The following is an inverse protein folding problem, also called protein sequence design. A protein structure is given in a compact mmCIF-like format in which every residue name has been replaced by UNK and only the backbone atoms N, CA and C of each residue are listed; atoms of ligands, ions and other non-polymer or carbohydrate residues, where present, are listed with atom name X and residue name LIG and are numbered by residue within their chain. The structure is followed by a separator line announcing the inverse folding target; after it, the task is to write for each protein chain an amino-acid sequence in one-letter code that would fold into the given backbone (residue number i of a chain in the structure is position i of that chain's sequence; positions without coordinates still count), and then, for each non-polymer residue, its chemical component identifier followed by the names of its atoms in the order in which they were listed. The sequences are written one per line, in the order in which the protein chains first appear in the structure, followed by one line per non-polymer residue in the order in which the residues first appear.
data_IF_310156722579
#
_entry.id   IF_310156722579
#
_cell.length_a   1.000
_cell.length_b   1.000
_cell.length_c   1.000
_cell.angle_alpha   90.00
_cell.angle_beta   90.00
_cell.angle_gamma   90.00
#
_symmetry.space_group_name_H-M   'P 1'
#
loop_
_entity.id
_entity.type
_entity.pdbx_description
1 polymer ?
#
# COMPACT_ATOMS: atom_id res chain seq x y z
N UNK A 1 -3.25 50.07 -31.41
CA UNK A 1 -2.68 49.94 -30.11
C UNK A 1 -4.13 48.90 -29.36
N UNK A 2 -4.71 47.61 -29.95
CA UNK A 2 -6.04 47.57 -29.38
C UNK A 2 -5.36 45.64 -29.11
N UNK A 3 -4.38 45.11 -29.62
CA UNK A 3 -4.00 43.61 -29.80
C UNK A 3 -2.95 42.96 -29.11
N UNK A 4 -2.32 43.55 -27.94
CA UNK A 4 -1.22 42.67 -27.05
C UNK A 4 -1.99 42.74 -25.51
N UNK A 5 -2.94 42.71 -25.49
CA UNK A 5 -3.78 42.35 -24.12
C UNK A 5 -4.62 41.22 -24.07
N UNK A 6 -4.65 40.57 -25.45
CA UNK A 6 -5.68 39.67 -25.23
C UNK A 6 -4.59 38.32 -24.98
N UNK A 7 -3.20 38.16 -25.67
CA UNK A 7 -2.18 37.06 -25.83
C UNK A 7 -1.56 37.11 -24.51
N UNK A 8 -1.89 38.18 -23.23
CA UNK A 8 -1.43 37.84 -22.00
C UNK A 8 -2.36 36.81 -21.01
N UNK A 9 -3.16 36.52 -21.35
CA UNK A 9 -4.58 36.13 -20.73
C UNK A 9 -4.78 34.56 -21.48
N UNK A 10 -4.13 34.18 -22.27
CA UNK A 10 -4.01 32.71 -22.58
C UNK A 10 -2.75 32.07 -22.03
N UNK A 11 -1.24 32.84 -21.99
CA UNK A 11 -0.17 32.29 -21.42
C UNK A 11 -0.83 31.77 -20.05
N UNK A 12 -1.16 32.33 -18.96
CA UNK A 12 -1.71 32.49 -17.49
C UNK A 12 -2.31 31.41 -17.47
N UNK A 13 -3.32 31.22 -18.37
CA UNK A 13 -4.04 29.56 -18.38
C UNK A 13 -3.43 27.97 -18.70
N UNK A 14 -2.19 28.41 -19.08
CA UNK A 14 -1.42 26.75 -19.37
C UNK A 14 -0.55 26.49 -18.37
N UNK A 15 -0.28 27.67 -17.60
CA UNK A 15 0.72 27.30 -16.16
C UNK A 15 -0.57 26.38 -14.74
N UNK A 16 0.08 25.32 -14.21
CA UNK A 16 -0.82 25.30 -13.35
C UNK A 16 -1.87 23.74 -13.48
N UNK A 17 -1.94 23.27 -15.16
CA UNK A 17 -2.25 21.90 -15.01
C UNK A 17 -1.28 20.59 -14.31
N UNK A 18 -1.09 20.73 -13.25
CA UNK A 18 -0.17 19.88 -12.45
C UNK A 18 -1.13 18.75 -12.32
N UNK A 19 -1.74 18.17 -12.95
CA UNK A 19 -2.19 16.89 -12.63
C UNK A 19 -1.28 16.25 -11.52
N UNK A 20 -1.96 16.47 -10.11
CA UNK A 20 -0.76 15.34 -9.21
C UNK A 20 -1.38 14.19 -9.59
N UNK A 21 -0.25 13.47 -10.76
CA UNK A 21 -0.25 12.20 -10.58
C UNK A 21 0.04 11.73 -9.11
N UNK A 22 -0.79 10.69 -8.85
CA UNK A 22 -0.64 10.21 -7.44
C UNK A 22 0.51 9.22 -7.58
N UNK A 23 1.57 9.80 -6.69
CA UNK A 23 3.04 8.95 -6.91
C UNK A 23 2.70 6.99 -6.54
N UNK A 24 2.54 6.28 -7.62
CA UNK A 24 2.45 4.96 -7.82
C UNK A 24 3.89 4.41 -6.89
N UNK A 25 3.29 3.26 -5.92
CA UNK A 25 4.63 2.58 -5.17
C UNK A 25 6.04 2.28 -6.40
N UNK A 26 6.31 2.04 -5.98
CA UNK A 26 7.96 2.47 -6.71
C UNK A 26 8.21 0.61 -6.29
N UNK A 27 7.76 0.09 -7.62
CA UNK A 27 7.82 -1.45 -7.51
C UNK A 27 8.25 -2.00 -8.71
N UNK A 28 9.42 -2.93 -9.00
CA UNK A 28 10.39 -3.83 -9.57
C UNK A 28 9.37 -4.26 -11.05
N UNK A 29 9.83 -4.03 -12.04
CA UNK A 29 9.38 -4.54 -13.33
C UNK A 29 10.07 -6.24 -13.64
N UNK A 30 9.17 -6.80 -13.77
CA UNK A 30 9.53 -8.39 -13.96
C UNK A 30 8.62 -8.98 -14.99
N UNK A 31 9.01 -9.88 -15.91
CA UNK A 31 8.55 -10.73 -16.72
C UNK A 31 8.03 -11.63 -16.44
N UNK A 32 7.24 -12.26 -16.88
CA UNK A 32 6.18 -13.56 -16.59
C UNK A 32 7.07 -14.56 -16.61
N UNK A 33 7.09 -16.07 -15.75
CA UNK A 33 7.31 -16.95 -16.28
C UNK A 33 6.38 -18.58 -16.69
N UNK A 34 5.06 -18.20 -16.16
CA UNK A 34 3.89 -18.69 -16.62
C UNK A 34 2.96 -17.73 -16.71
N UNK A 35 1.51 -17.99 -16.87
CA UNK A 35 0.51 -17.57 -16.82
C UNK A 35 0.00 -17.25 -15.31
N UNK A 36 -0.29 -15.91 -14.85
CA UNK A 36 -0.22 -15.01 -13.68
C UNK A 36 -2.11 -15.78 -13.12
N UNK A 37 -1.88 -16.70 -12.17
CA UNK A 37 -2.36 -16.82 -11.06
C UNK A 37 -2.78 -16.18 -10.02
N UNK A 38 -3.76 -15.54 -9.70
CA UNK A 38 -3.59 -14.20 -8.68
C UNK A 38 -4.75 -14.85 -7.38
N UNK A 39 -4.10 -13.95 -6.24
CA UNK A 39 -5.32 -14.38 -5.15
C UNK A 39 -4.96 -12.50 -4.59
N UNK A 40 -5.90 -12.52 -3.61
CA UNK A 40 -6.30 -10.90 -3.03
C UNK A 40 -5.30 -10.68 -1.35
N UNK A 41 -4.50 -12.07 -1.57
CA UNK A 41 -3.67 -12.15 -0.49
C UNK A 41 -2.31 -12.89 -0.62
N UNK A 42 -1.62 -13.07 0.33
CA UNK A 42 -0.46 -14.02 0.04
C UNK A 42 -1.30 -15.12 0.76
N UNK A 43 -1.13 -15.96 0.10
CA UNK A 43 -1.64 -17.69 0.29
C UNK A 43 -2.60 -18.01 -0.68
N UNK A 44 -3.32 -19.47 -0.43
CA UNK A 44 -4.08 -20.18 -1.49
C UNK A 44 -5.58 -20.00 -0.46
N UNK A 45 -5.70 -19.36 1.23
CA UNK A 45 -6.74 -19.62 1.72
C UNK A 45 -7.54 -17.78 1.10
N UNK A 46 -6.68 -17.74 0.55
CA UNK A 46 -7.34 -16.14 -0.11
C UNK A 46 -8.17 -16.51 -0.93
N UNK A 47 -9.51 -15.42 -1.35
CA UNK A 47 -9.94 -15.16 -2.70
C UNK A 47 -9.00 -15.32 -3.99
N UNK A 48 -9.52 -16.05 -5.19
CA UNK A 48 -9.17 -16.18 -6.30
C UNK A 48 -9.54 -15.19 -7.52
N UNK A 49 -9.22 -13.94 -7.61
CA UNK A 49 -9.79 -12.96 -9.01
C UNK A 49 -9.63 -13.55 -10.17
N UNK A 50 -8.67 -14.43 -9.95
CA UNK A 50 -8.05 -15.13 -11.69
C UNK A 50 -7.12 -15.16 -11.91
N UNK A 51 -6.87 -15.54 -13.20
CA UNK A 51 -5.41 -15.80 -14.36
C UNK A 51 -5.54 -15.39 -15.44
N UNK A 52 -4.84 -14.24 -15.34
CA UNK A 52 -3.98 -13.73 -16.37
C UNK A 52 -3.02 -14.29 -17.39
N UNK A 53 -3.29 -13.17 -18.73
CA UNK A 53 -2.35 -13.74 -19.39
C UNK A 53 -2.00 -14.84 -19.92
N UNK A 54 -3.21 -15.40 -20.38
CA UNK A 54 -3.19 -16.53 -20.60
C UNK A 54 -2.62 -17.25 -21.61
N UNK A 55 -2.30 -16.54 -23.10
CA UNK A 55 -1.91 -17.06 -24.15
C UNK A 55 -0.61 -16.01 -24.57
N UNK A 56 0.02 -14.83 -23.99
CA UNK A 56 0.44 -14.06 -24.34
C UNK A 56 1.96 -13.39 -22.73
N UNK A 57 1.84 -14.57 -21.69
CA UNK A 57 2.64 -14.27 -20.72
C UNK A 57 4.09 -14.17 -20.72
N UNK A 58 4.69 -14.95 -22.39
CA UNK A 58 5.73 -14.46 -22.41
C UNK A 58 6.61 -13.03 -22.37
N UNK A 59 5.86 -12.18 -22.98
CA UNK A 59 5.96 -10.69 -23.53
C UNK A 59 5.50 -10.37 -22.51
N UNK A 60 4.54 -10.48 -21.71
CA UNK A 60 3.59 -9.80 -20.39
C UNK A 60 4.92 -9.27 -18.89
N UNK A 61 4.85 -8.24 -19.04
CA UNK A 61 5.39 -7.67 -17.50
C UNK A 61 4.31 -7.19 -16.27
N UNK A 62 5.08 -7.58 -15.46
CA UNK A 62 4.51 -6.50 -14.19
C UNK A 62 4.85 -5.91 -13.28
N UNK A 63 4.32 -5.19 -12.61
CA UNK A 63 5.10 -4.15 -11.85
C UNK A 63 5.40 -4.92 -9.96
N UNK A 64 6.23 -5.44 -9.92
CA UNK A 64 6.16 -6.11 -8.43
C UNK A 64 6.85 -5.08 -7.65
N UNK A 65 6.10 -4.56 -6.39
CA UNK A 65 5.78 -4.01 -5.49
C UNK A 65 6.08 -4.87 -3.94
N UNK A 66 5.65 -6.02 -3.58
CA UNK A 66 5.94 -5.88 -2.31
C UNK A 66 5.94 -7.76 -1.87
N UNK A 67 6.99 -8.47 -1.49
CA UNK A 67 6.75 -9.61 -1.03
C UNK A 67 6.39 -10.11 0.36
N UNK A 68 5.42 -11.25 0.18
CA UNK A 68 5.21 -12.34 1.74
C UNK A 68 5.53 -13.63 1.74
N UNK A 69 5.90 -14.27 2.89
CA UNK A 69 5.79 -15.82 3.18
C UNK A 69 4.67 -16.18 3.84
N UNK A 70 4.04 -17.43 3.09
CA UNK A 70 3.34 -17.82 3.82
C UNK A 70 3.41 -18.98 4.30
N UNK A 71 3.67 -18.53 5.51
CA UNK A 71 4.04 -19.85 6.78
C UNK A 71 3.19 -21.35 6.52
N UNK A 72 1.99 -21.14 5.80
CA UNK A 72 1.25 -22.50 6.00
C UNK A 72 1.87 -23.54 4.77
N UNK A 73 2.23 -22.88 3.80
CA UNK A 73 2.53 -23.70 2.47
C UNK A 73 4.13 -23.88 1.94
N UNK A 74 4.93 -22.55 2.79
CA UNK A 74 6.62 -22.25 2.91
C UNK A 74 6.76 -21.85 1.24
N UNK A 75 5.97 -20.99 0.85
CA UNK A 75 5.80 -20.66 -0.61
C UNK A 75 5.76 -18.58 -0.47
N UNK A 76 6.77 -18.24 -0.80
CA UNK A 76 7.11 -17.23 -1.26
C UNK A 76 5.97 -16.81 -2.33
N UNK A 77 5.36 -14.90 -1.29
CA UNK A 77 4.36 -14.46 -2.76
C UNK A 77 4.54 -13.57 -2.94
N UNK A 78 3.92 -12.61 -4.43
CA UNK A 78 4.50 -11.11 -4.47
C UNK A 78 3.13 -10.15 -4.36
N UNK A 79 2.99 -9.53 -4.44
CA UNK A 79 2.27 -8.97 -5.11
C UNK A 79 2.46 -7.49 -5.63
N UNK A 80 1.65 -7.43 -7.26
CA UNK A 80 2.18 -6.89 -8.48
C UNK A 80 1.09 -6.12 -8.58
N UNK A 81 1.69 -4.88 -9.60
CA UNK A 81 0.73 -4.37 -10.04
C UNK A 81 0.43 -4.71 -11.55
N UNK A 82 -0.16 -4.66 -12.46
CA UNK A 82 -0.57 -4.54 -14.00
C UNK A 82 -2.07 -4.55 -14.32
N UNK A 83 -1.78 -4.29 -15.82
CA UNK A 83 -3.50 -3.53 -16.52
C UNK A 83 -3.72 -5.15 -17.24
N UNK A 84 -4.99 -5.64 -16.84
CA UNK A 84 -5.55 -6.41 -17.89
C UNK A 84 -7.22 -6.36 -18.25
N UNK A 85 -7.89 -6.68 -19.59
CA UNK A 85 -9.04 -6.09 -19.62
C UNK A 85 -9.73 -4.74 -19.27
N UNK A 86 -8.59 -3.71 -19.61
CA UNK A 86 -9.07 -2.20 -19.84
C UNK A 86 -9.01 -2.02 -18.15
N UNK A 87 -8.36 -2.61 -16.92
CA UNK A 87 -8.56 -2.35 -15.84
C UNK A 87 -7.43 -2.47 -15.06
N UNK A 88 -6.93 -1.82 -13.92
CA UNK A 88 -5.61 -2.13 -12.66
C UNK A 88 -6.17 -3.24 -11.93
N UNK A 89 -4.95 -3.69 -11.33
CA UNK A 89 -5.05 -4.72 -10.73
C UNK A 89 -3.81 -4.58 -9.63
N UNK A 90 -4.41 -5.02 -8.50
CA UNK A 90 -2.70 -5.50 -7.83
C UNK A 90 -3.51 -6.23 -6.81
N UNK A 91 -2.00 -7.52 -6.98
CA UNK A 91 -3.25 -9.03 -6.46
C UNK A 91 -1.82 -9.64 -6.33
N UNK A 92 -1.24 -10.46 -5.10
CA UNK A 92 -0.69 -11.68 -4.78
C UNK A 92 -0.98 -12.89 -6.06
N UNK A 93 0.62 -13.35 -6.41
CA UNK A 93 1.08 -14.16 -6.98
C UNK A 93 2.46 -15.55 -6.44
N UNK A 94 2.16 -16.28 -6.93
CA UNK A 94 3.19 -17.59 -6.12
C UNK A 94 4.36 -16.71 -6.90
N UNK A 95 5.58 -16.91 -6.12
CA UNK A 95 6.64 -16.32 -6.93
C UNK A 95 7.27 -16.93 -8.06
N UNK A 96 6.84 -18.25 -8.04
CA UNK A 96 7.45 -19.41 -9.12
C UNK A 96 6.95 -19.12 -10.72
N UNK A 97 6.06 -17.64 -10.53
CA UNK A 97 5.50 -17.37 -11.95
C UNK A 97 6.12 -15.71 -12.15
N UNK A 98 7.27 -15.70 -11.59
CA UNK A 98 7.94 -13.86 -11.67
C UNK A 98 9.37 -14.07 -12.16
N UNK A 99 9.66 -13.65 -13.06
CA UNK A 99 11.17 -13.36 -12.99
C UNK A 99 11.47 -12.41 -12.36
N UNK A 100 11.79 -12.95 -10.92
CA UNK A 100 12.54 -11.81 -10.29
C UNK A 100 13.28 -12.16 -9.07
N UNK A 101 14.57 -11.56 -8.66
CA UNK A 101 15.19 -11.79 -7.26
C UNK A 101 14.36 -11.31 -6.19
N UNK A 102 13.64 -12.46 -5.34
CA UNK A 102 12.94 -11.91 -4.37
C UNK A 102 13.75 -11.12 -3.27
N UNK A 103 15.00 -11.00 -2.99
CA UNK A 103 16.04 -10.70 -2.01
C UNK A 103 15.71 -8.65 -2.55
N UNK A 104 15.74 -8.23 -4.23
CA UNK A 104 15.32 -7.43 -4.24
C UNK A 104 14.11 -6.74 -3.93
N UNK A 105 13.33 -7.16 -3.12
CA UNK A 105 11.81 -6.97 -3.20
C UNK A 105 11.24 -6.46 -2.13
N UNK A 106 10.99 -5.35 -1.54
CA UNK A 106 10.50 -4.77 0.33
C UNK A 106 9.59 -5.79 0.65
N UNK A 107 9.39 -6.56 1.88
CA UNK A 107 8.84 -7.30 2.71
C UNK A 107 7.75 -7.07 3.29
N UNK A 108 6.97 -6.99 2.94
CA UNK A 108 5.42 -6.70 3.75
C UNK A 108 5.28 -6.70 5.31
N UNK A 109 5.13 -5.63 6.07
CA UNK A 109 5.02 -5.60 7.27
C UNK A 109 3.61 -5.63 7.56
N UNK A 110 3.45 -5.85 8.91
CA UNK A 110 1.83 -5.96 9.81
C UNK A 110 2.30 -4.25 10.37
N UNK A 111 1.22 -3.30 9.73
CA UNK A 111 1.95 -1.93 10.16
C UNK A 111 0.81 -1.73 11.50
N UNK A 112 -0.57 -2.80 11.73
CA UNK A 112 -1.44 -2.61 13.14
C UNK A 112 -2.68 -3.42 12.79
N UNK A 113 -3.15 -3.62 13.90
CA UNK A 113 -4.68 -3.53 14.13
C UNK A 113 -5.39 -2.59 14.10
N UNK A 114 -6.37 -2.19 13.55
CA UNK A 114 -7.64 -1.02 14.35
C UNK A 114 -9.36 -1.59 13.83
N UNK A 115 -9.87 -0.97 13.54
CA UNK A 115 -11.08 -1.06 13.15
C UNK A 115 -11.77 -0.38 12.30
N UNK A 116 -12.50 -0.54 11.21
CA UNK A 116 -13.74 0.33 10.29
C UNK A 116 -14.47 1.10 10.93
N UNK A 117 -14.28 2.48 10.95
CA UNK A 117 -15.38 3.59 11.62
C UNK A 117 -16.58 3.80 10.22
N UNK A 118 -16.74 2.81 9.49
CA UNK A 118 -17.78 2.60 8.50
C UNK A 118 -17.40 1.67 7.37
N UNK A 119 -18.69 1.32 6.75
CA UNK A 119 -18.55 0.18 5.55
C UNK A 119 -18.04 0.66 4.86
N UNK A 120 -16.88 0.17 3.60
CA UNK A 120 -16.35 0.96 2.82
C UNK A 120 -16.46 -0.33 1.90
N UNK A 121 -16.35 0.51 0.04
CA UNK A 121 -15.47 -0.55 -0.27
C UNK A 121 -14.41 -1.09 -0.91
N UNK A 122 -14.33 -2.32 -1.32
CA UNK A 122 -13.06 -2.71 -1.47
C UNK A 122 -12.47 -2.49 -2.86
N UNK A 123 -11.38 -2.32 -3.19
CA UNK A 123 -10.52 -2.50 -4.82
C UNK A 123 -9.43 -3.05 -4.42
N UNK A 124 -8.87 -3.75 -5.68
CA UNK A 124 -7.65 -4.28 -5.64
C UNK A 124 -6.64 -3.81 -5.57
N UNK A 125 -7.00 -2.25 -5.85
CA UNK A 125 -5.28 -2.14 -5.49
C UNK A 125 -5.65 -0.12 -5.13
N UNK A 126 -5.06 0.63 -4.39
CA UNK A 126 -4.86 1.83 -3.94
C UNK A 126 -5.28 2.86 -4.98
N UNK A 127 -6.90 2.35 -5.45
CA UNK A 127 -7.61 4.03 -6.63
C UNK A 127 -8.64 2.94 -6.74
N UNK A 128 -9.37 4.38 -7.84
CA UNK A 128 -10.62 3.47 -7.91
C UNK A 128 -10.37 3.18 -9.54
N UNK A 129 -9.48 3.56 -9.88
CA UNK A 129 -9.30 2.81 -11.22
C UNK A 129 -8.48 1.54 -11.28
N UNK A 130 -8.71 0.48 -10.03
CA UNK A 130 -8.79 -0.81 -10.00
C UNK A 130 -9.52 -1.22 -9.79
N UNK A 131 -10.00 -2.59 -10.03
CA UNK A 131 -10.68 -3.34 -9.86
C UNK A 131 -12.20 -3.21 -8.84
N UNK A 132 -12.89 -3.15 -8.77
CA UNK A 132 -14.02 -3.44 -7.43
C UNK A 132 -14.31 -4.39 -7.15
N UNK A 133 -13.75 -4.53 -5.48
CA UNK A 133 -14.00 -6.30 -5.44
C UNK A 133 -15.56 -6.54 -4.89
N UNK A 134 -15.90 -7.87 -5.01
CA UNK A 134 -17.20 -8.27 -5.10
C UNK A 134 -17.87 -7.88 -3.82
N UNK A 135 -16.87 -8.20 -2.72
CA UNK A 135 -17.37 -7.66 -1.44
C UNK A 135 -16.62 -6.52 -0.66
N UNK A 136 -17.55 -5.84 0.02
CA UNK A 136 -16.94 -4.38 1.32
C UNK A 136 -16.82 -5.38 2.51
N UNK A 137 -15.98 -4.28 3.16
CA UNK A 137 -15.46 -4.58 4.22
C UNK A 137 -16.66 -3.70 5.52
N UNK A 138 -18.03 -4.47 6.23
CA UNK A 138 -18.43 -4.07 7.25
C UNK A 138 -18.08 -3.13 8.15
N UNK A 139 -18.73 -2.31 8.85
CA UNK A 139 -18.48 -1.23 9.83
C UNK A 139 -18.25 -1.89 11.27
N UNK A 140 -17.16 -1.41 11.89
CA UNK A 140 -16.94 -1.93 12.91
C UNK A 140 -16.02 -3.58 13.15
N UNK A 141 -16.02 -3.82 11.85
CA UNK A 141 -14.74 -4.91 11.29
C UNK A 141 -13.53 -4.60 11.87
N UNK A 142 -12.83 -5.85 12.58
CA UNK A 142 -11.37 -5.36 13.01
C UNK A 142 -10.61 -5.96 11.67
N UNK A 143 -9.63 -5.19 11.34
CA UNK A 143 -8.82 -5.02 10.47
C UNK A 143 -7.48 -4.86 10.25
N UNK A 144 -6.67 -5.86 10.22
CA UNK A 144 -4.64 -5.61 9.80
C UNK A 144 -4.52 -4.70 8.60
N UNK A 145 -3.74 -3.79 8.98
CA UNK A 145 -3.40 -2.74 8.38
C UNK A 145 -1.58 -3.17 7.71
N UNK A 146 -1.80 -2.98 6.26
CA UNK A 146 -0.68 -3.46 5.79
C UNK A 146 0.46 -3.03 4.80
N UNK A 147 -0.86 -1.77 4.43
CA UNK A 147 -0.15 -0.41 3.48
C UNK A 147 -1.07 0.70 2.93
N UNK A 148 -0.34 1.82 3.56
CA UNK A 148 -1.23 2.66 2.47
C UNK A 148 -0.73 3.78 1.16
N UNK A 149 -1.51 4.00 0.68
CA UNK A 149 -1.16 4.84 -1.02
C UNK A 149 -2.39 5.14 -1.28
N UNK A 150 -1.91 6.52 -1.94
CA UNK A 150 -3.08 7.22 -2.68
C UNK A 150 -4.19 7.36 -1.95
N UNK A 151 -4.62 7.68 -0.70
CA UNK A 151 -5.82 8.10 0.22
C UNK A 151 -6.11 6.60 0.26
N UNK A 152 -5.87 5.28 0.26
CA UNK A 152 -6.59 4.04 0.54
C UNK A 152 -5.46 3.13 1.66
N UNK A 153 -6.07 2.19 2.11
CA UNK A 153 -5.42 1.55 3.35
C UNK A 153 -6.19 0.21 2.47
N UNK A 154 -4.51 -0.74 2.75
CA UNK A 154 -4.67 -1.57 2.55
C UNK A 154 -4.77 -2.98 4.03
N UNK A 155 -5.76 -3.71 3.56
CA UNK A 155 -6.39 -3.94 4.96
C UNK A 155 -7.07 -5.82 4.72
N UNK A 156 -6.61 -6.51 5.23
CA UNK A 156 -7.16 -8.18 5.94
C UNK A 156 -8.18 -7.85 7.05
N UNK A 157 -8.91 -9.05 6.46
CA UNK A 157 -9.38 -8.50 7.28
C UNK A 157 -10.58 -10.20 6.99
N UNK A 158 -11.25 -11.04 7.94
CA UNK A 158 -12.40 -12.28 7.44
C UNK A 158 -13.59 -11.67 7.60
N UNK A 159 -14.33 -12.08 6.25
CA UNK A 159 -15.72 -11.85 6.49
C UNK A 159 -17.00 -12.90 6.95
N UNK A 160 -17.41 -13.18 8.13
CA UNK A 160 -18.18 -14.18 8.54
C UNK A 160 -19.43 -14.01 7.76
N UNK A 161 -19.88 -13.39 7.07
CA UNK A 161 -20.88 -13.17 6.44
C UNK A 161 -21.20 -14.14 5.37
N UNK A 162 -20.16 -14.33 4.87
CA UNK A 162 -19.23 -14.95 3.37
C UNK A 162 -18.76 -15.97 3.22
N UNK A 163 -18.43 -16.19 4.61
CA UNK A 163 -17.51 -17.22 4.89
C UNK A 163 -18.18 -18.63 4.69
N UNK A 164 -17.25 -19.04 3.67
CA UNK A 164 -17.73 -20.85 3.14
C UNK A 164 -16.73 -21.62 3.73
N UNK A 165 -15.65 -21.22 4.53
CA UNK A 165 -15.23 -21.99 5.24
C UNK A 165 -14.67 -21.20 6.08
N UNK A 166 -13.44 -21.41 7.37
CA UNK A 166 -12.36 -20.88 8.35
C UNK A 166 -11.38 -20.55 7.94
N UNK A 167 -11.18 -19.85 6.19
CA UNK A 167 -10.43 -19.53 5.84
C UNK A 167 -10.93 -18.02 4.52
N UNK A 168 -11.82 -18.28 4.58
CA UNK A 168 -12.24 -17.16 3.79
C UNK A 168 -11.94 -15.16 4.77
N UNK A 169 -10.58 -15.48 4.41
CA UNK A 169 -9.19 -14.09 4.58
C UNK A 169 -9.82 -13.45 3.44
N UNK A 170 -9.72 -11.86 3.21
CA UNK A 170 -9.84 -11.16 2.39
C UNK A 170 -8.69 -10.05 2.61
N UNK A 171 -8.26 -9.36 1.60
CA UNK A 171 -7.35 -8.33 1.73
C UNK A 171 -7.50 -7.67 0.24
N UNK A 172 -7.28 -6.50 0.75
CA UNK A 172 -7.95 -5.23 -0.49
C UNK A 172 -8.11 -4.16 0.19
N UNK A 173 -7.91 -2.90 -0.89
CA UNK A 173 -7.64 -1.42 -0.58
C UNK A 173 -8.95 -0.78 -0.17
N UNK A 174 -9.42 -0.11 0.85
CA UNK A 174 -10.55 0.76 1.58
C UNK A 174 -10.10 2.24 1.50
N UNK A 175 -10.69 3.33 1.49
CA UNK A 175 -10.88 4.57 1.54
C UNK A 175 -10.03 4.89 3.26
N UNK A 176 -9.13 5.33 3.27
CA UNK A 176 -8.21 5.71 4.38
C UNK A 176 -9.48 6.13 5.55
N UNK A 177 -10.45 7.06 5.14
CA UNK A 177 -11.36 7.37 5.70
C UNK A 177 -11.85 6.83 6.77
N UNK A 178 -12.21 5.05 6.18
CA UNK A 178 -13.23 4.44 6.75
C UNK A 178 -12.47 3.41 7.81
N UNK A 179 -11.00 3.39 8.00
CA UNK A 179 -10.03 3.11 8.92
C UNK A 179 -10.17 3.93 9.99
N UNK A 180 -10.17 3.40 11.10
CA UNK A 180 -9.68 4.38 12.34
C UNK A 180 -8.33 4.60 12.06
N UNK A 181 -7.19 5.51 12.87
CA UNK A 181 -6.31 5.87 12.62
C UNK A 181 -5.74 7.15 11.94
N UNK A 182 -4.34 7.01 11.39
CA UNK A 182 -4.12 7.86 10.37
C UNK A 182 -2.63 7.13 10.02
N UNK A 183 -2.78 6.47 8.91
CA UNK A 183 -2.15 5.28 8.32
C UNK A 183 -1.34 6.15 6.89
N UNK A 184 -0.27 6.78 6.99
CA UNK A 184 1.14 6.97 5.85
C UNK A 184 1.69 6.27 4.80
N UNK A 185 1.41 6.62 3.77
CA UNK A 185 2.33 5.86 2.82
C UNK A 185 3.81 5.88 3.15
N UNK A 186 4.24 4.05 3.18
CA UNK A 186 5.40 3.75 3.27
C UNK A 186 6.26 3.98 1.79
N UNK A 187 7.26 4.33 2.24
CA UNK A 187 7.96 4.53 1.25
C UNK A 187 8.90 3.25 0.89
N UNK A 188 9.50 2.33 0.63
CA UNK A 188 9.87 1.23 0.87
C UNK A 188 11.86 2.01 1.15
N UNK A 189 11.99 1.68 2.26
CA UNK A 189 13.57 2.25 2.59
C UNK A 189 14.50 0.70 1.96
N UNK A 190 15.42 1.89 1.10
CA UNK A 190 15.97 0.91 0.05
C UNK A 190 17.51 1.13 0.90
N UNK A 191 17.66 -0.12 2.17
CA UNK A 191 19.04 -0.26 2.48
C UNK A 191 20.28 -0.08 1.78
N UNK A 192 20.86 0.39 1.46
CA UNK A 192 22.06 0.19 0.38
C UNK A 192 23.58 0.00 1.57
N UNK A 193 23.36 -0.61 2.30
CA UNK A 193 24.42 -1.05 3.05
C UNK A 193 24.67 -1.98 3.96
N UNK A 194 25.63 -3.04 3.70
CA UNK A 194 26.12 -3.82 4.72
C UNK A 194 25.63 -4.07 6.02
N UNK A 195 25.53 -4.92 6.87
CA UNK A 195 25.38 -4.69 8.03
C UNK A 195 27.05 -4.77 8.79
N UNK A 196 27.76 -4.46 9.24
CA UNK A 196 28.90 -4.67 10.30
C UNK A 196 28.86 -3.79 11.43
N UNK A 197 28.69 -5.03 12.42
CA UNK A 197 28.65 -4.96 13.90
C UNK A 197 27.51 -5.10 15.24
N UNK A 198 27.52 -5.17 16.67
CA UNK A 198 26.53 -6.35 16.82
C UNK A 198 26.35 -5.81 18.14
N UNK A 199 25.54 -6.79 18.65
CA UNK A 199 24.43 -6.47 19.77
C UNK A 199 24.95 -5.97 21.43
N UNK A 200 24.89 -5.02 21.50
CA UNK A 200 24.27 -5.00 22.82
C UNK A 200 23.36 -4.49 23.69
N UNK A 201 23.12 -4.91 25.00
CA UNK A 201 22.00 -4.96 25.41
C UNK A 201 21.55 -3.71 26.37
N UNK A 202 20.06 -2.81 26.43
CA UNK A 202 19.66 -2.12 26.97
C UNK A 202 19.62 -0.64 27.41
N UNK A 203 18.46 -0.03 26.94
CA UNK A 203 17.89 1.63 26.64
C UNK A 203 17.21 1.58 26.03
N UNK A 204 15.90 2.09 25.77
CA UNK A 204 14.96 2.69 25.09
C UNK A 204 15.23 3.91 25.20
N UNK A 205 15.64 4.20 23.87
CA UNK A 205 15.70 5.76 23.11
C UNK A 205 14.00 6.66 23.29
N UNK A 206 13.79 7.11 23.32
CA UNK A 206 12.59 8.21 23.37
C UNK A 206 12.94 8.53 21.71
N UNK A 207 11.65 8.04 20.82
CA UNK A 207 11.53 8.56 19.90
C UNK A 207 11.53 10.14 19.69
N UNK A 208 12.51 10.29 18.46
CA UNK A 208 12.89 11.92 18.03
C UNK A 208 10.84 12.06 17.40
N UNK A 209 10.51 12.60 17.49
CA UNK A 209 8.62 12.94 17.19
C UNK A 209 9.06 13.97 15.93
N UNK A 210 9.21 13.93 14.57
CA UNK A 210 9.11 14.92 13.54
C UNK A 210 7.92 16.02 13.72
N UNK A 211 6.92 15.49 14.55
CA UNK A 211 5.82 16.38 14.52
C UNK A 211 4.74 16.04 16.02
N UNK A 212 4.08 16.81 16.23
CA UNK A 212 3.48 16.91 17.69
C UNK A 212 2.62 16.09 17.21
N UNK A 213 1.90 14.67 18.45
CA UNK A 213 0.80 13.44 18.12
C UNK A 213 -1.01 14.67 18.43
N UNK A 214 -0.37 15.30 19.46
CA UNK A 214 -1.79 16.32 19.47
C UNK A 214 -1.77 17.61 19.00
N UNK A 215 -1.09 18.16 18.31
CA UNK A 215 -1.93 19.52 17.76
C UNK A 215 -1.35 19.33 15.87
N UNK A 216 -0.64 17.86 15.66
CA UNK A 216 -0.34 17.86 14.03
C UNK A 216 0.89 18.82 13.78
N UNK A 217 1.56 19.70 14.36
CA UNK A 217 2.34 20.70 13.69
C UNK A 217 3.50 19.94 13.92
N UNK A 218 4.97 20.08 12.65
CA UNK A 218 5.72 20.18 12.85
C UNK A 218 7.05 20.69 13.70
N UNK A 219 7.39 19.41 14.40
CA UNK A 219 8.43 20.33 15.62
C UNK A 219 9.30 20.55 15.07
N UNK A 220 10.50 21.57 15.76
CA UNK A 220 11.74 22.15 14.74
C UNK A 220 12.52 20.97 14.74
N UNK A 221 13.71 20.82 14.01
CA UNK A 221 14.47 19.78 13.56
C UNK A 221 15.45 19.35 14.86
N UNK A 222 15.71 18.49 15.19
CA UNK A 222 16.68 18.03 16.38
C UNK A 222 16.32 18.19 17.69
N UNK A 223 14.86 18.71 18.04
CA UNK A 223 13.92 18.65 19.62
C UNK A 223 14.38 17.93 20.09
N UNK A 224 14.86 17.69 21.41
CA UNK A 224 14.46 16.83 22.84
C UNK A 224 13.42 17.51 23.50
N UNK A 225 12.37 18.42 22.99
CA UNK A 225 11.50 18.77 23.99
C UNK A 225 10.29 17.55 24.80
N UNK A 226 10.14 17.50 25.73
CA UNK A 226 9.13 16.84 26.61
C UNK A 226 7.74 17.16 26.59
N UNK A 227 7.12 18.65 25.91
CA UNK A 227 5.97 19.07 25.31
C UNK A 227 5.77 20.05 24.19
N UNK A 228 5.21 20.01 23.78
CA UNK A 228 4.96 20.50 22.52
C UNK A 228 4.51 21.81 22.80
N UNK A 229 5.61 22.53 21.86
CA UNK A 229 5.61 24.44 21.76
C UNK A 229 4.87 24.63 21.27
N UNK A 230 3.91 23.81 20.84
CA UNK A 230 2.98 24.93 19.89
C UNK A 230 0.97 24.69 20.88
N UNK A 231 0.75 23.58 21.15
CA UNK A 231 -0.43 23.53 22.02
C UNK A 231 -0.01 23.31 23.48
N UNK A 232 1.09 23.27 24.04
CA UNK A 232 1.75 22.71 25.40
C UNK A 232 1.16 21.84 26.47
N UNK A 233 1.12 20.51 25.43
CA UNK A 233 0.88 19.36 25.72
C UNK A 233 2.28 18.29 26.17
N UNK A 234 2.07 17.56 26.83
CA UNK A 234 3.58 16.34 27.52
C UNK A 234 3.61 15.54 25.95
N UNK A 235 4.42 15.05 25.56
CA UNK A 235 5.28 14.03 24.85
C UNK A 235 5.20 12.57 26.15
N UNK A 236 4.31 12.38 26.44
CA UNK A 236 4.29 10.84 27.69
C UNK A 236 4.85 9.56 26.46
#
# INVERSE_FOLDING_TARGET
MKGKRRLLRLLVLFMCLCVAVPAAADGLMAGLLSRLSTRTGPGTQYDEPGTYFQKDWQTAQVQVISAAWDHVNDIWWVEVDFSAIGKKFRAYTGLKRIAIDINLVPQEQLLGTTVMTSAAKVYWGPGRDYVEAKYNVPNYTEVKVYGAENGFVQVEFHDPRTAVNQYSLRRGWVTARAVSGQWEAQQPVITTAPALFPNIPGGSPSGTFQFCPHCGKNLPTGNTYSFCPYCGKAFK
#
